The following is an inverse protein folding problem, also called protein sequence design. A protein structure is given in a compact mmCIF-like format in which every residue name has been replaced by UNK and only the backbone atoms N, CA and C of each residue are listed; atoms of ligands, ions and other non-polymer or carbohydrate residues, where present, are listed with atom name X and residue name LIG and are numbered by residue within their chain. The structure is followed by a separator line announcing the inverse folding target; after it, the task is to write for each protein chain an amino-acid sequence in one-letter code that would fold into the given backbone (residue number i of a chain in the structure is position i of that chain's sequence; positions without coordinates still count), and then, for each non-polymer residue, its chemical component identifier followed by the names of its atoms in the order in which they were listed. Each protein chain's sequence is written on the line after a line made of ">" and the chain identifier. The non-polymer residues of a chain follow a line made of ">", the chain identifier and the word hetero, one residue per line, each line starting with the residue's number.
data_IF_564276139317
#
_entry.id   IF_564276139317
#
_cell.length_a   1.000
_cell.length_b   1.000
_cell.length_c   1.000
_cell.angle_alpha   90.00
_cell.angle_beta   90.00
_cell.angle_gamma   90.00
#
_symmetry.space_group_name_H-M   'P 1'
#
loop_
_entity.id
_entity.type
_entity.pdbx_description
1 polymer ?
#
# COMPACT_ATOMS: atom_id res chain seq x y z
N UNK A 1 -7.42 -2.13 -8.43
CA UNK A 1 -6.33 -1.83 -7.66
C UNK A 1 -6.44 -2.12 -6.01
N UNK A 2 -5.49 -2.24 -5.45
CA UNK A 2 -5.54 -2.03 -4.17
C UNK A 2 -3.93 -1.91 -2.93
N UNK A 3 -4.44 -1.29 -2.00
CA UNK A 3 -3.01 -0.79 -1.51
C UNK A 3 -2.95 -1.60 0.10
N UNK A 4 -1.63 -1.89 0.20
CA UNK A 4 -1.48 -2.75 1.74
C UNK A 4 -0.56 -2.01 2.76
N UNK A 5 0.18 -2.34 3.71
CA UNK A 5 0.57 -1.60 4.36
C UNK A 5 2.54 -1.25 3.48
N UNK A 6 2.65 -2.09 2.69
CA UNK A 6 3.98 -2.85 2.38
C UNK A 6 3.70 -2.78 0.51
N UNK A 7 2.50 -2.45 -0.04
CA UNK A 7 2.57 -2.55 -1.24
C UNK A 7 1.24 -1.98 -1.99
N UNK A 8 1.12 -1.61 -2.98
CA UNK A 8 0.06 -0.87 -3.63
C UNK A 8 0.19 -1.94 -4.77
N UNK A 9 -0.81 -2.66 -5.45
CA UNK A 9 -1.36 -3.58 -6.93
C UNK A 9 -2.38 -3.54 -7.75
N UNK A 10 -1.91 -3.02 -8.70
CA UNK A 10 -2.83 -2.90 -9.74
C UNK A 10 -3.57 -4.51 -10.65
N UNK A 11 -4.42 -4.61 -10.47
CA UNK A 11 -4.80 -5.95 -10.85
C UNK A 11 -5.66 -5.57 -12.40
N UNK A 12 -5.26 -6.55 -13.37
CA UNK A 12 -6.29 -6.33 -15.15
C UNK A 12 -6.28 -7.68 -15.31
N UNK A 13 -7.60 -8.12 -15.77
CA UNK A 13 -7.93 -9.12 -16.35
C UNK A 13 -8.10 -9.11 -17.65
N UNK A 14 -6.67 -9.28 -18.65
CA UNK A 14 -7.22 -9.23 -20.27
C UNK A 14 -7.55 -10.52 -20.85
N UNK A 15 -8.26 -10.01 -21.99
CA UNK A 15 -7.89 -11.38 -23.04
C UNK A 15 -6.46 -11.69 -23.38
N UNK A 16 -5.81 -12.58 -24.10
CA UNK A 16 -4.76 -13.11 -24.36
C UNK A 16 -4.36 -12.05 -25.84
N UNK A 17 -5.17 -12.00 -26.65
CA UNK A 17 -5.21 -11.01 -27.75
C UNK A 17 -4.83 -9.65 -27.73
N UNK A 18 -4.77 -8.90 -26.01
CA UNK A 18 -4.70 -7.45 -25.87
C UNK A 18 -3.45 -7.16 -25.38
N UNK A 19 -2.47 -8.27 -25.07
CA UNK A 19 -1.36 -8.29 -24.14
C UNK A 19 -0.26 -6.94 -24.93
N UNK A 20 -0.22 -7.03 -25.76
CA UNK A 20 0.60 -5.88 -26.54
C UNK A 20 -0.56 -3.92 -26.12
N UNK A 21 -1.50 -4.24 -26.44
CA UNK A 21 -2.35 -2.97 -25.71
C UNK A 21 -2.37 -2.89 -24.16
N UNK A 22 -2.26 -3.78 -23.55
CA UNK A 22 -1.94 -3.59 -21.86
C UNK A 22 -0.62 -2.98 -21.46
N UNK A 23 0.44 -3.76 -22.77
CA UNK A 23 1.71 -3.18 -22.14
C UNK A 23 2.06 -1.44 -22.48
N UNK A 24 1.50 -1.50 -23.55
CA UNK A 24 1.61 0.27 -23.83
C UNK A 24 0.29 0.70 -22.97
N UNK A 25 -0.21 0.80 -21.90
CA UNK A 25 -1.70 1.30 -21.56
C UNK A 25 -0.43 1.84 -20.37
N UNK A 26 -0.28 0.80 -19.53
CA UNK A 26 0.58 0.26 -18.57
C UNK A 26 1.97 0.87 -18.26
N UNK A 27 2.92 0.72 -19.29
CA UNK A 27 4.23 1.73 -19.44
C UNK A 27 3.57 3.35 -19.47
N UNK A 28 2.54 3.72 -20.25
CA UNK A 28 2.54 5.39 -20.45
C UNK A 28 1.64 5.83 -18.99
N UNK A 29 0.71 5.12 -18.44
CA UNK A 29 -0.04 5.15 -17.08
C UNK A 29 1.38 5.48 -15.96
N UNK A 30 2.04 4.39 -15.72
CA UNK A 30 2.96 4.91 -15.04
C UNK A 30 4.49 5.10 -15.40
N UNK A 31 4.64 5.48 -16.85
CA UNK A 31 5.56 6.76 -16.58
C UNK A 31 4.61 7.79 -16.20
N UNK A 32 3.71 8.41 -16.52
CA UNK A 32 3.08 9.93 -16.78
C UNK A 32 1.75 9.76 -16.06
N UNK A 33 1.66 9.94 -14.82
CA UNK A 33 0.27 9.68 -14.03
C UNK A 33 -0.13 11.37 -14.62
N UNK A 34 -1.21 10.98 -14.66
CA UNK A 34 -2.31 12.16 -14.93
C UNK A 34 -3.59 11.94 -13.94
N UNK A 35 -3.50 12.61 -12.83
CA UNK A 35 -4.36 13.02 -11.87
C UNK A 35 -5.35 13.43 -12.28
N UNK A 36 -6.46 13.25 -13.34
CA UNK A 36 -7.70 13.50 -13.63
C UNK A 36 -8.42 12.79 -12.78
N UNK A 37 -9.92 13.71 -12.51
CA UNK A 37 -10.99 13.99 -11.51
C UNK A 37 -10.47 13.87 -10.05
N UNK A 38 -9.19 14.35 -9.68
CA UNK A 38 -8.39 14.30 -8.63
C UNK A 38 -9.28 14.52 -7.58
N UNK A 39 -10.03 16.08 -7.41
CA UNK A 39 -11.15 16.13 -6.05
C UNK A 39 -11.91 15.32 -5.86
N UNK A 40 -12.80 15.06 -6.85
CA UNK A 40 -13.71 13.75 -6.78
C UNK A 40 -13.19 12.41 -6.38
N UNK A 41 -12.42 11.73 -6.81
CA UNK A 41 -11.73 10.44 -6.25
C UNK A 41 -11.62 10.92 -4.53
N UNK A 42 -10.58 11.78 -4.05
CA UNK A 42 -10.42 12.60 -3.31
C UNK A 42 -11.40 12.21 -2.42
N UNK A 43 -12.91 12.87 -2.55
CA UNK A 43 -13.96 12.82 -2.02
C UNK A 43 -14.49 11.35 -1.77
N UNK A 44 -14.45 10.49 -2.71
CA UNK A 44 -14.63 9.30 -2.19
C UNK A 44 -13.65 8.54 -1.51
N UNK A 45 -12.10 8.79 -1.77
CA UNK A 45 -11.09 8.28 -0.72
C UNK A 45 -11.57 9.03 1.06
N UNK A 46 -12.06 9.85 1.10
CA UNK A 46 -12.48 10.54 2.21
C UNK A 46 -14.02 9.97 3.03
N UNK A 47 -14.93 9.90 2.22
CA UNK A 47 -16.23 9.00 2.48
C UNK A 47 -15.55 7.40 2.95
N UNK A 48 -14.88 7.22 2.15
CA UNK A 48 -13.79 5.51 2.61
C UNK A 48 -13.51 5.32 3.75
N UNK A 49 -12.49 6.36 4.35
CA UNK A 49 -12.07 6.89 5.71
C UNK A 49 -13.35 6.86 6.60
N UNK A 50 -14.21 7.75 6.34
CA UNK A 50 -15.40 8.13 7.45
C UNK A 50 -16.34 6.67 7.47
N UNK A 51 -16.61 6.06 6.77
CA UNK A 51 -16.82 4.26 6.87
C UNK A 51 -16.09 3.53 7.43
N UNK A 52 -14.26 3.74 7.55
CA UNK A 52 -13.63 2.82 8.01
C UNK A 52 -13.43 3.50 10.23
N UNK A 53 -13.93 4.31 9.89
CA UNK A 53 -13.63 4.73 11.53
C UNK A 53 -15.32 4.19 12.30
N UNK A 54 -16.28 3.97 11.37
CA UNK A 54 -17.39 3.73 12.15
C UNK A 54 -17.52 2.48 12.59
N UNK A 55 -16.58 1.20 11.66
CA UNK A 55 -16.25 -0.28 12.30
C UNK A 55 -15.41 -0.51 13.02
N UNK A 56 -15.92 -0.72 14.42
CA UNK A 56 -15.33 -1.04 15.56
C UNK A 56 -13.97 -2.02 15.50
N UNK A 57 -14.39 -3.21 14.93
CA UNK A 57 -13.36 -4.00 13.96
C UNK A 57 -11.95 -3.11 13.91
N UNK A 58 -12.23 -1.87 13.11
CA UNK A 58 -11.08 -1.39 13.01
C UNK A 58 -10.63 -0.20 13.76
N UNK A 59 -11.47 0.17 14.92
CA UNK A 59 -10.95 0.87 15.84
C UNK A 59 -10.02 0.04 16.92
N UNK A 60 -10.56 -1.28 17.27
CA UNK A 60 -9.56 -1.48 17.69
C UNK A 60 -8.58 -2.50 17.32
N UNK A 61 -7.93 -3.11 16.39
CA UNK A 61 -7.02 -3.24 15.52
C UNK A 61 -6.13 -1.95 15.48
N UNK A 62 -6.45 -0.77 14.74
CA UNK A 62 -5.81 0.63 15.26
C UNK A 62 -5.34 0.64 16.71
N UNK A 63 -6.07 0.53 17.94
CA UNK A 63 -5.59 0.38 19.02
C UNK A 63 -4.52 -0.33 19.17
N UNK A 64 -4.54 -1.76 19.18
CA UNK A 64 -4.16 -3.18 18.81
C UNK A 64 -2.36 -2.10 18.44
N UNK A 65 -2.54 -1.81 17.10
CA UNK A 65 -1.25 -1.80 16.08
C UNK A 65 -0.42 -0.44 17.06
N UNK A 66 -1.28 1.05 17.62
CA UNK A 66 -0.84 1.84 18.32
C UNK A 66 0.31 1.49 19.51
N UNK A 67 -0.50 0.61 20.00
CA UNK A 67 0.13 -0.34 21.19
C UNK A 67 1.35 -0.76 21.11
N UNK A 68 1.16 -1.76 20.11
CA UNK A 68 2.60 -2.60 19.50
C UNK A 68 3.51 -1.97 19.12
N UNK A 69 2.87 -0.90 18.00
CA UNK A 69 4.34 -0.15 17.40
C UNK A 69 4.30 1.02 17.13
N UNK A 70 4.18 1.67 18.34
CA UNK A 70 3.58 3.37 19.02
C UNK A 70 5.06 4.29 18.05
N UNK A 71 6.07 3.94 17.36
CA UNK A 71 6.85 4.48 16.99
C UNK A 71 7.07 4.44 15.61
N UNK A 72 6.73 3.03 15.14
CA UNK A 72 6.54 2.35 13.93
C UNK A 72 5.73 3.14 13.11
N UNK A 73 5.49 3.22 11.23
CA UNK A 73 4.72 3.16 10.33
C UNK A 73 3.63 2.61 10.58
N UNK A 74 3.31 1.32 10.72
CA UNK A 74 2.39 0.58 11.07
C UNK A 74 1.54 0.61 12.48
N UNK A 75 1.98 1.28 13.36
CA UNK A 75 1.20 2.04 14.36
C UNK A 75 0.65 3.38 14.28
N UNK A 76 1.62 4.20 13.83
CA UNK A 76 1.33 5.64 13.59
C UNK A 76 0.24 6.30 12.21
N UNK A 77 0.14 5.24 11.19
CA UNK A 77 -0.09 5.35 9.66
C UNK A 77 -0.93 4.42 9.73
N UNK A 78 -1.96 4.61 8.49
CA UNK A 78 -3.16 3.57 7.57
C UNK A 78 -3.18 3.90 6.42
N UNK A 79 -3.52 2.92 5.61
CA UNK A 79 -3.16 2.79 4.42
C UNK A 79 -4.18 4.12 3.67
N UNK A 80 -5.24 4.41 4.65
CA UNK A 80 -6.21 5.70 3.68
C UNK A 80 -5.16 6.88 4.48
N UNK A 81 -4.97 6.75 5.49
CA UNK A 81 -4.11 8.09 5.68
C UNK A 81 -4.70 8.91 7.25
N UNK A 82 -4.50 9.98 7.13
CA UNK A 82 -5.61 10.52 8.04
C UNK A 82 -6.58 11.61 7.54
N UNK A 83 -7.61 12.16 8.20
CA UNK A 83 -8.90 12.33 7.60
C UNK A 83 -8.39 13.97 7.59
N UNK A 84 -7.54 14.41 8.16
CA UNK A 84 -7.26 15.67 7.84
C UNK A 84 -6.35 15.77 6.70
N UNK A 85 -5.04 15.08 6.56
CA UNK A 85 -4.52 14.94 5.18
C UNK A 85 -5.43 14.99 4.07
N UNK A 86 -6.11 14.50 4.19
CA UNK A 86 -7.30 13.96 2.79
C UNK A 86 -7.81 15.00 2.91
N UNK A 87 -8.24 15.82 3.24
CA UNK A 87 -9.10 17.11 3.22
C UNK A 87 -8.42 18.65 2.17
N UNK A 88 -7.40 18.23 2.08
CA UNK A 88 -6.20 19.37 1.88
C UNK A 88 -4.67 18.69 1.02
N UNK A 89 -4.85 17.84 0.55
CA UNK A 89 -3.52 16.96 0.05
C UNK A 89 -3.35 17.95 -1.45
N UNK A 90 -2.03 18.52 -1.00
CA UNK A 90 -0.71 18.55 -1.98
C UNK A 90 -0.28 17.53 -3.52
N UNK A 91 -1.21 18.15 -4.15
CA UNK A 91 -1.21 17.28 -5.68
C UNK A 91 0.33 17.28 -6.06
N UNK A 92 1.27 18.54 -5.71
CA UNK A 92 2.51 18.50 -5.98
C UNK A 92 3.18 17.38 -5.02
N UNK A 93 2.75 16.71 -4.04
CA UNK A 93 3.50 16.18 -3.05
C UNK A 93 3.06 14.58 -3.46
N UNK A 94 1.94 14.49 -4.23
CA UNK A 94 1.68 13.30 -4.71
C UNK A 94 2.02 12.79 -6.08
N UNK A 95 2.93 13.64 -6.92
CA UNK A 95 3.16 13.82 -8.00
C UNK A 95 4.84 13.43 -7.51
N UNK A 96 5.25 14.09 -6.29
CA UNK A 96 6.76 13.88 -5.84
C UNK A 96 6.96 12.42 -5.46
N UNK A 97 5.66 12.39 -4.57
CA UNK A 97 5.83 10.66 -3.91
C UNK A 97 6.26 9.58 -5.30
N UNK A 98 4.78 9.87 -5.88
CA UNK A 98 5.25 8.91 -7.80
C UNK A 98 6.44 9.26 -7.93
N UNK A 99 7.12 9.84 -8.40
CA UNK A 99 8.21 10.51 -9.30
C UNK A 99 9.29 9.37 -8.60
N UNK A 100 9.15 9.20 -7.14
CA UNK A 100 10.61 8.70 -6.77
C UNK A 100 9.97 7.41 -5.88
N UNK A 101 9.08 7.01 -6.22
CA UNK A 101 8.79 5.18 -5.66
C UNK A 101 7.93 4.76 -6.37
N UNK A 102 7.36 4.69 -7.92
CA UNK A 102 6.82 4.06 -9.00
C UNK A 102 8.32 4.39 -9.68
N UNK A 103 9.32 2.99 -9.86
CA UNK A 103 9.96 3.43 -10.47
C UNK A 103 10.10 1.49 -10.73
N UNK A 104 11.59 1.53 -12.19
CA UNK A 104 11.24 0.40 -12.25
C UNK A 104 12.17 -0.93 -11.60
N UNK A 105 12.96 -0.10 -10.55
CA UNK A 105 13.86 -0.85 -9.48
C UNK A 105 12.84 -0.64 -8.10
N UNK A 106 11.74 -0.64 -8.47
CA UNK A 106 10.74 -1.18 -7.22
C UNK A 106 9.25 -1.43 -7.87
N UNK A 107 9.03 -2.05 -8.64
CA UNK A 107 8.41 -2.31 -9.23
C UNK A 107 8.19 -3.97 -9.71
N UNK A 108 7.60 -5.29 -9.66
CA UNK A 108 7.19 -6.20 -9.68
C UNK A 108 6.31 -6.32 -11.14
N UNK A 109 6.15 -6.83 -12.12
CA UNK A 109 5.25 -7.56 -13.21
C UNK A 109 4.71 -8.61 -12.76
N UNK A 110 3.95 -9.38 -12.90
CA UNK A 110 3.49 -10.86 -13.00
C UNK A 110 2.06 -11.05 -13.47
N UNK A 111 2.28 -11.92 -14.26
CA UNK A 111 1.57 -12.45 -15.46
C UNK A 111 1.23 -13.98 -15.32
N UNK A 112 0.07 -14.18 -15.30
CA UNK A 112 -0.72 -15.66 -15.36
C UNK A 112 -1.15 -15.64 -16.51
N UNK A 113 -1.58 -16.91 -17.27
CA UNK A 113 -2.73 -17.06 -18.11
C UNK A 113 -1.99 -17.68 -19.48
N UNK A 114 -2.90 -17.61 -20.32
CA UNK A 114 -2.31 -18.23 -21.80
C UNK A 114 -1.59 -16.83 -22.60
N UNK A 115 -0.67 -17.56 -23.04
CA UNK A 115 0.43 -16.16 -23.96
C UNK A 115 1.70 -17.47 -23.70
N UNK A 116 2.97 -16.94 -24.69
CA UNK A 116 4.06 -17.34 -24.42
C UNK A 116 4.78 -16.45 -23.96
N UNK A 117 5.73 -17.10 -22.59
CA UNK A 117 6.38 -16.11 -22.05
C UNK A 117 7.44 -15.63 -22.77
N UNK A 118 8.34 -16.08 -23.56
CA UNK A 118 9.47 -14.83 -24.83
C UNK A 118 8.99 -14.14 -25.42
N UNK A 119 7.54 -13.90 -25.77
CA UNK A 119 7.04 -12.97 -26.66
C UNK A 119 6.51 -11.82 -25.35
N UNK A 120 5.97 -12.23 -24.41
CA UNK A 120 5.73 -11.65 -22.99
C UNK A 120 7.02 -10.46 -22.57
N UNK A 121 8.20 -11.70 -22.87
CA UNK A 121 9.57 -10.78 -22.41
C UNK A 121 9.79 -9.77 -22.99
N UNK A 122 9.73 -9.81 -24.47
CA UNK A 122 10.02 -9.10 -25.39
C UNK A 122 8.95 -7.67 -25.66
N UNK A 123 7.63 -7.85 -25.44
CA UNK A 123 7.16 -6.82 -25.46
C UNK A 123 7.44 -6.16 -24.12
N UNK A 124 7.62 -6.50 -22.69
CA UNK A 124 7.80 -5.93 -21.44
C UNK A 124 9.90 -5.11 -21.87
N UNK A 125 10.48 -5.77 -22.36
CA UNK A 125 11.78 -5.04 -23.10
C UNK A 125 11.18 -3.93 -23.84
N UNK A 126 10.69 -4.36 -24.77
CA UNK A 126 9.82 -2.82 -25.82
C UNK A 126 9.45 -2.04 -25.26
N UNK A 127 8.21 -1.97 -24.12
CA UNK A 127 7.76 -1.09 -23.44
C UNK A 127 8.27 -0.21 -22.01
N UNK A 128 9.10 -1.26 -21.66
CA UNK A 128 9.68 -0.73 -20.20
C UNK A 128 11.28 -0.60 -20.07
N UNK A 129 11.73 -1.21 -20.96
CA UNK A 129 13.14 -1.49 -20.90
C UNK A 129 14.18 -0.26 -20.77
N UNK A 130 13.06 1.11 -21.99
CA UNK A 130 14.08 2.20 -21.70
C UNK A 130 13.86 3.17 -20.11
N UNK A 131 12.62 2.72 -19.57
CA UNK A 131 12.51 3.29 -18.19
C UNK A 131 13.73 3.10 -16.83
N UNK A 132 14.00 4.41 -17.10
CA UNK A 132 15.53 4.61 -16.01
C UNK A 132 14.73 4.49 -14.13
N UNK A 133 16.01 3.36 -13.95
CA UNK A 133 15.85 2.78 -12.50
C UNK A 133 15.93 4.26 -11.77
N UNK A 134 15.98 4.91 -10.39
CA UNK A 134 16.43 5.90 -9.83
C UNK A 134 16.74 5.05 -8.10
N UNK A 135 17.07 5.84 -7.66
CA UNK A 135 17.54 5.92 -5.90
C UNK A 135 16.38 5.93 -5.12
N UNK A 136 15.80 4.79 -4.19
CA UNK A 136 14.88 4.88 -3.72
C UNK A 136 15.46 4.96 -2.01
N UNK A 137 14.72 6.03 -1.50
CA UNK A 137 15.34 6.37 -0.22
C UNK A 137 15.10 5.03 0.99
N UNK A 138 16.21 4.80 1.47
CA UNK A 138 16.45 3.66 2.56
C UNK A 138 14.75 3.78 3.41
N UNK A 139 14.22 2.46 3.87
CA UNK A 139 13.02 2.99 5.47
C UNK A 139 14.02 2.60 6.24
N UNK A 140 13.92 4.25 7.04
CA UNK A 140 14.02 4.06 8.68
C UNK A 140 13.06 3.88 8.97
N UNK A 141 13.20 3.33 10.55
CA UNK A 141 12.43 3.36 11.42
C UNK A 141 12.97 2.99 12.97
N UNK A 142 12.83 4.12 13.65
CA UNK A 142 13.30 3.40 15.32
C UNK A 142 13.00 1.96 15.63
N UNK A 143 14.32 1.23 15.93
CA UNK A 143 13.33 -0.33 17.07
C UNK A 143 12.82 0.49 17.62
N UNK A 144 11.51 -0.52 17.73
CA UNK A 144 10.39 -0.66 18.90
C UNK A 144 10.82 -1.14 20.36
N UNK A 145 11.00 -0.38 21.42
CA UNK A 145 11.50 -0.85 22.40
C UNK A 145 11.04 -1.89 23.36
N UNK A 146 11.30 -3.08 23.62
CA UNK A 146 10.45 -3.93 24.27
C UNK A 146 9.25 -4.10 25.10
N UNK A 147 8.64 -4.63 25.27
CA UNK A 147 7.05 -4.57 25.84
C UNK A 147 7.11 -5.40 27.14
N UNK A 148 7.48 -4.25 28.44
CA UNK A 148 8.03 -5.00 29.70
C UNK A 148 6.81 -5.24 29.93
N UNK A 149 5.43 -5.24 29.88
CA UNK A 149 4.44 -5.52 30.36
C UNK A 149 3.36 -5.43 29.87
N UNK A 150 2.24 -6.42 29.68
CA UNK A 150 0.61 -6.22 29.50
C UNK A 150 0.64 -4.99 29.39
N UNK A 151 -0.43 -4.06 28.41
CA UNK A 151 -1.13 -3.01 28.10
C UNK A 151 -2.26 -3.40 27.89
N UNK A 152 -3.62 -3.03 28.61
CA UNK A 152 -4.41 -2.44 28.12
C UNK A 152 -5.69 -1.52 27.14
N UNK A 153 -6.01 -1.39 27.02
CA UNK A 153 -6.48 -0.52 26.02
C UNK A 153 -8.29 -0.98 25.97
N UNK A 154 -9.19 -0.27 26.06
CA UNK A 154 -10.60 -0.51 26.20
C UNK A 154 -11.09 0.42 25.04
N UNK A 155 -11.86 -0.04 24.20
CA UNK A 155 -11.96 0.69 22.84
C UNK A 155 -13.96 0.48 22.61
N UNK A 156 -14.48 1.55 22.97
CA UNK A 156 -15.58 1.69 22.66
C UNK A 156 -16.90 1.78 20.86
N UNK A 157 -17.62 0.71 21.00
CA UNK A 157 -18.00 0.95 20.03
C UNK A 157 -19.71 0.08 19.84
N UNK A 158 -20.50 0.08 19.20
CA UNK A 158 -21.76 -0.27 19.11
C UNK A 158 -22.09 -1.77 19.00
N UNK A 159 -21.15 -3.28 18.33
CA UNK A 159 -21.07 -3.96 18.15
C UNK A 159 -20.89 -4.64 18.94
N UNK A 160 -21.39 -6.13 19.18
CA UNK A 160 -21.07 -7.16 20.73
C UNK A 160 -19.28 -6.76 21.07
N UNK A 161 -19.37 -7.10 22.57
CA UNK A 161 -18.19 -7.27 22.96
C UNK A 161 -17.22 -8.31 22.75
N UNK A 162 -15.95 -8.14 22.09
CA UNK A 162 -14.84 -9.21 21.95
C UNK A 162 -13.29 -8.31 22.95
N UNK A 163 -13.05 -9.49 23.23
CA UNK A 163 -11.06 -8.94 23.28
C UNK A 163 -10.62 -9.50 21.81
N UNK A 164 -9.42 -8.70 21.78
CA UNK A 164 -8.82 -8.77 20.79
C UNK A 164 -7.05 -9.01 21.61
N UNK A 165 -6.61 -9.97 21.17
CA UNK A 165 -5.27 -9.69 21.76
C UNK A 165 -3.62 -10.33 21.18
N UNK A 166 -2.55 -9.15 21.36
CA UNK A 166 -1.91 -9.14 20.00
C UNK A 166 -0.30 -9.44 21.19
N UNK A 167 0.48 -9.80 19.74
CA UNK A 167 2.14 -9.88 20.65
C UNK A 167 3.41 -9.55 19.60
N UNK A 168 4.12 -9.05 19.94
CA UNK A 168 5.10 -8.77 19.12
C UNK A 168 6.51 -9.60 18.82
N UNK A 169 6.71 -9.61 17.94
CA UNK A 169 7.69 -11.26 17.42
C UNK A 169 8.49 -10.31 16.77
N UNK A 170 9.75 -11.26 15.88
CA UNK A 170 11.04 -10.74 15.37
C UNK A 170 10.10 -10.53 13.93
N UNK A 171 10.39 -9.86 13.09
CA UNK A 171 10.01 -9.96 11.82
C UNK A 171 10.06 -10.54 11.07
N UNK A 172 9.11 -10.64 9.78
CA UNK A 172 8.54 -12.16 9.03
C UNK A 172 9.99 -12.58 8.31
N UNK A 173 11.41 -11.76 8.03
CA UNK A 173 12.47 -11.92 7.47
C UNK A 173 13.62 -13.19 8.46
N UNK A 174 12.85 -13.38 9.44
CA UNK A 174 13.53 -13.75 10.64
C UNK A 174 12.83 -15.32 11.00
N UNK A 175 14.03 -16.31 11.16
CA UNK A 175 13.75 -17.96 11.80
C UNK A 175 12.65 -17.89 12.96
N UNK A 176 12.72 -16.91 13.73
CA UNK A 176 11.34 -17.20 15.18
C UNK A 176 10.08 -16.78 14.29
N UNK A 177 9.56 -16.39 12.98
CA UNK A 177 8.41 -15.82 12.72
C UNK A 177 8.57 -17.03 11.76
N UNK A 178 9.27 -18.29 11.27
CA UNK A 178 8.41 -19.63 11.04
C UNK A 178 8.42 -20.75 11.70
N UNK A 179 8.23 -20.16 12.88
CA UNK A 179 8.14 -20.90 14.35
C UNK A 179 6.73 -20.63 14.65
#
# INVERSE_FOLDING_TARGET
>A
AYTWVEQTVYVNDIPSNELERWFELESERFRRPILRLFHTELETVFEEYNISQDKDFRKTLKAMQETLTPSHPYGTQTTLGRGEDLKNPSQTNIYNFFDQYYVPNNIGVVMAGDFDPEAVVALAERYFGNWKSKPIPPFKFEKQPALSQRIQRDVYGNEAPWIEMGWRFSGAASLEAEM
#
